data_IF_638742034420
#
_entry.id   IF_638742034420
#
_cell.length_a   1.000
_cell.length_b   1.000
_cell.length_c   1.000
_cell.angle_alpha   90.00
_cell.angle_beta   90.00
_cell.angle_gamma   90.00
#
_symmetry.space_group_name_H-M   'P 1'
#
loop_
_entity.id
_entity.type
_entity.pdbx_description
1 polymer ?
#
# COMPACT_ATOMS: atom_id res chain seq x y z
N UNK A 1 15.27 -2.22 -22.20
CA UNK A 1 15.55 -1.09 -21.08
C UNK A 1 14.39 -0.99 -20.95
N UNK A 2 13.65 -0.95 -19.81
CA UNK A 2 12.08 -0.38 -19.55
C UNK A 2 12.68 0.99 -18.88
N UNK A 3 12.37 2.14 -19.21
CA UNK A 3 12.82 3.19 -18.35
C UNK A 3 11.66 3.43 -17.16
N UNK A 4 12.06 3.37 -15.98
CA UNK A 4 11.72 3.62 -14.68
C UNK A 4 12.11 4.64 -13.95
N UNK A 5 11.73 5.74 -15.07
CA UNK A 5 12.42 7.28 -14.49
C UNK A 5 11.59 7.11 -13.08
N UNK A 6 12.26 7.70 -12.14
CA UNK A 6 12.10 8.53 -10.85
C UNK A 6 11.62 9.60 -10.39
N UNK A 7 11.73 10.13 -11.80
CA UNK A 7 11.53 11.93 -11.39
C UNK A 7 10.21 12.78 -12.19
N UNK A 8 9.51 11.74 -11.97
CA UNK A 8 8.06 11.99 -12.21
C UNK A 8 7.27 12.77 -11.22
N UNK A 9 6.94 14.01 -10.92
CA UNK A 9 5.94 14.89 -9.85
C UNK A 9 4.73 14.10 -9.49
N UNK A 10 4.54 12.78 -10.69
CA UNK A 10 3.56 12.03 -9.41
C UNK A 10 3.97 10.91 -8.58
N UNK A 11 5.17 10.77 -8.82
CA UNK A 11 5.97 10.09 -7.32
C UNK A 11 5.94 10.49 -5.91
N UNK A 12 5.73 11.98 -5.80
CA UNK A 12 5.65 12.15 -4.60
C UNK A 12 4.29 12.50 -3.84
N UNK A 13 4.94 11.89 -2.46
CA UNK A 13 4.39 11.22 -0.92
C UNK A 13 3.19 11.73 -1.67
N UNK A 14 2.59 13.73 -1.15
CA UNK A 14 1.50 13.97 -0.90
C UNK A 14 0.44 13.47 -2.53
N UNK A 15 1.26 14.08 -3.66
CA UNK A 15 0.41 13.27 -5.06
C UNK A 15 -0.13 11.60 -4.89
N UNK A 16 0.85 11.15 -4.19
CA UNK A 16 0.48 9.64 -3.90
C UNK A 16 -1.07 9.22 -3.07
N UNK A 17 -0.97 9.87 -1.79
CA UNK A 17 -1.61 10.11 -0.91
C UNK A 17 -3.28 11.15 -1.20
N UNK A 18 -2.91 11.87 -2.23
CA UNK A 18 -3.91 12.63 -2.84
C UNK A 18 -4.70 11.94 -3.80
N UNK A 19 -4.29 10.69 -4.42
CA UNK A 19 -4.72 9.74 -5.70
C UNK A 19 -5.25 8.27 -4.66
N UNK A 20 -5.29 8.57 -3.48
CA UNK A 20 -5.96 7.26 -2.48
C UNK A 20 -7.66 7.76 -2.42
N UNK A 21 -8.31 6.75 -2.60
CA UNK A 21 -10.12 6.75 -2.43
C UNK A 21 -10.33 7.63 -1.00
N UNK A 22 -10.86 8.57 -1.10
CA UNK A 22 -11.32 9.70 0.00
C UNK A 22 -11.16 8.51 1.51
N UNK A 23 -12.27 7.89 1.25
CA UNK A 23 -12.85 6.61 2.65
C UNK A 23 -11.15 6.54 2.80
N UNK A 24 -10.28 5.93 2.43
CA UNK A 24 -8.95 5.31 3.06
C UNK A 24 -8.20 6.69 3.38
N UNK A 25 -8.20 7.56 2.45
CA UNK A 25 -7.54 8.77 3.28
C UNK A 25 -8.67 9.20 4.95
N UNK A 26 -9.32 9.55 4.41
CA UNK A 26 -9.62 9.21 5.99
C UNK A 26 -9.89 8.30 7.30
N UNK A 27 -9.51 7.42 6.82
CA UNK A 27 -9.37 6.16 7.61
C UNK A 27 -8.07 6.47 8.42
N UNK A 28 -6.93 6.85 7.28
CA UNK A 28 -5.97 6.61 7.78
C UNK A 28 -5.20 8.32 8.66
N UNK A 29 -6.05 9.49 8.49
CA UNK A 29 -5.94 10.29 9.31
C UNK A 29 -6.70 10.07 10.88
N UNK A 30 -7.60 9.01 10.97
CA UNK A 30 -7.82 8.76 12.05
C UNK A 30 -6.48 8.34 13.51
N UNK A 31 -7.27 9.25 14.96
CA UNK A 31 -6.12 9.23 16.18
C UNK A 31 -5.52 8.14 15.88
N UNK A 32 -6.41 6.97 16.24
CA UNK A 32 -6.10 5.48 16.80
C UNK A 32 -5.89 4.73 15.73
N UNK A 33 -5.39 5.14 14.12
CA UNK A 33 -4.34 3.92 13.61
C UNK A 33 -3.29 3.38 14.27
N UNK A 34 -3.57 1.87 14.25
CA UNK A 34 -2.40 1.23 14.72
C UNK A 34 -0.90 1.50 13.48
N UNK A 35 -0.19 2.18 13.76
CA UNK A 35 1.25 2.71 12.92
C UNK A 35 2.18 1.60 12.57
N UNK A 36 2.05 0.37 13.65
CA UNK A 36 2.60 -0.68 14.02
C UNK A 36 2.61 -1.79 12.91
N UNK A 37 1.01 -2.02 12.70
CA UNK A 37 0.14 -2.91 11.88
C UNK A 37 0.40 -2.33 10.38
N UNK A 38 0.66 -1.38 10.01
CA UNK A 38 0.11 -0.79 9.09
C UNK A 38 1.68 -0.45 8.15
N UNK A 39 3.15 -0.54 9.46
CA UNK A 39 3.97 -0.71 9.33
C UNK A 39 4.64 -2.55 8.71
N UNK A 40 4.19 -2.97 9.41
CA UNK A 40 4.48 -4.24 9.08
C UNK A 40 3.50 -5.04 8.04
N UNK A 41 2.72 -4.51 7.04
CA UNK A 41 2.18 -5.01 5.99
C UNK A 41 3.01 -4.65 5.30
N UNK A 42 3.24 -3.35 5.64
CA UNK A 42 3.93 -2.10 4.28
C UNK A 42 5.61 -2.83 3.98
N UNK A 43 6.41 -3.28 4.92
CA UNK A 43 7.04 -3.95 5.43
C UNK A 43 7.50 -5.38 4.29
N UNK A 44 6.38 -6.19 4.36
CA UNK A 44 6.34 -7.23 4.08
C UNK A 44 5.76 -6.95 2.31
N UNK A 45 5.01 -5.82 2.20
CA UNK A 45 4.57 -5.68 0.45
C UNK A 45 6.21 -5.43 -0.23
N UNK A 46 6.67 -4.67 0.68
CA UNK A 46 7.82 -3.61 -0.47
C UNK A 46 8.77 -4.79 -0.44
N UNK A 47 9.47 -5.82 0.79
CA UNK A 47 10.46 -6.92 0.53
C UNK A 47 9.88 -7.82 -0.61
N UNK A 48 8.43 -8.17 -1.35
CA UNK A 48 8.19 -8.83 -2.28
C UNK A 48 7.89 -7.98 -3.69
N UNK A 49 8.01 -7.02 -3.28
CA UNK A 49 7.50 -6.27 -4.92
C UNK A 49 8.88 -5.30 -5.40
N UNK A 50 9.97 -5.01 -4.31
CA UNK A 50 11.12 -4.59 -4.53
C UNK A 50 12.00 -6.12 -4.69
N UNK A 51 11.84 -7.17 -4.12
CA UNK A 51 12.81 -8.38 -5.18
C UNK A 51 12.19 -8.62 -6.34
N UNK A 52 11.06 -8.83 -6.82
CA UNK A 52 10.41 -9.04 -8.13
C UNK A 52 8.80 -8.49 -8.45
N UNK A 53 9.00 -6.78 -9.39
CA UNK A 53 8.12 -6.01 -9.17
C UNK A 53 6.39 -6.78 -10.13
N UNK A 54 7.10 -8.18 -10.45
CA UNK A 54 5.63 -8.98 -11.60
C UNK A 54 5.33 -9.92 -10.57
N UNK A 55 5.45 -10.36 -9.26
CA UNK A 55 5.14 -11.32 -8.23
C UNK A 55 3.64 -10.73 -7.98
N UNK A 56 2.98 -12.04 -7.56
CA UNK A 56 1.96 -12.20 -7.13
C UNK A 56 1.56 -12.54 -5.80
N UNK A 57 1.33 -11.30 -4.75
CA UNK A 57 1.38 -11.27 -3.23
C UNK A 57 -0.28 -11.90 -2.89
N UNK A 58 -0.59 -13.15 -2.12
CA UNK A 58 -1.58 -13.42 -2.24
C UNK A 58 -1.54 -13.37 -0.50
N UNK A 59 -2.44 -12.80 0.62
CA UNK A 59 -2.49 -12.76 1.78
C UNK A 59 -2.56 -13.99 2.74
N UNK A 60 -2.17 -14.29 3.71
CA UNK A 60 -3.18 -15.21 5.10
C UNK A 60 -4.04 -14.36 5.39
N UNK A 61 -4.58 -15.14 6.67
CA UNK A 61 -6.48 -15.07 7.35
C UNK A 61 -6.23 -13.40 7.56
N UNK A 62 -6.09 -12.01 6.77
CA UNK A 62 -6.15 -10.90 7.35
C UNK A 62 -7.35 -10.77 7.89
N UNK A 63 -7.90 -9.93 8.92
CA UNK A 63 -8.80 -9.09 9.95
C UNK A 63 -9.60 -8.07 8.55
N UNK A 64 -10.75 -7.86 8.70
CA UNK A 64 -11.50 -7.26 7.73
C UNK A 64 -10.68 -5.55 7.98
N UNK A 65 -9.90 -5.07 8.91
CA UNK A 65 -9.44 -4.09 9.46
C UNK A 65 -7.93 -3.80 8.53
N UNK A 66 -7.24 -5.39 9.03
CA UNK A 66 -5.65 -5.15 7.88
C UNK A 66 -5.91 -5.29 6.75
N UNK A 67 -7.28 -5.96 6.14
CA UNK A 67 -7.13 -5.71 5.00
C UNK A 67 -7.72 -4.42 3.94
N UNK A 68 -8.12 -3.15 5.12
CA UNK A 68 -8.79 -2.28 4.60
C UNK A 68 -7.16 -1.16 4.35
N UNK A 69 -6.29 -1.76 5.46
CA UNK A 69 -4.58 -0.69 5.39
C UNK A 69 -4.03 -1.43 4.34
N UNK A 70 -4.31 -3.06 4.03
CA UNK A 70 -3.33 -3.04 2.94
C UNK A 70 -3.87 -2.58 1.84
N UNK A 71 -5.49 -2.29 1.32
CA UNK A 71 -5.92 -1.51 0.32
C UNK A 71 -5.30 -0.17 0.36
N UNK A 72 -5.35 0.02 1.01
CA UNK A 72 -4.63 1.79 1.51
C UNK A 72 -3.11 2.02 1.20
N UNK A 73 -2.12 0.88 1.51
CA UNK A 73 -1.01 0.87 1.29
C UNK A 73 -0.57 0.75 -0.08
N UNK A 74 -1.97 -0.52 -1.12
CA UNK A 74 -1.61 -0.81 -2.22
C UNK A 74 -1.83 0.57 -3.25
N UNK A 75 -2.73 1.15 -3.04
CA UNK A 75 -3.03 2.51 -3.46
C UNK A 75 -2.00 3.42 -3.30
N UNK A 76 -1.67 3.43 -1.94
CA UNK A 76 -0.43 4.56 -2.06
C UNK A 76 0.95 4.32 -2.69
N UNK A 77 1.18 2.60 -2.79
CA UNK A 77 2.59 2.48 -3.47
C UNK A 77 2.21 1.86 -5.01
N UNK A 78 0.97 2.04 -5.99
CA UNK A 78 0.27 2.24 -6.77
C UNK A 78 0.37 0.71 -7.86
N UNK A 79 -0.05 -0.14 -6.35
CA UNK A 79 0.03 -1.41 -7.07
C UNK A 79 -2.08 -1.40 -6.46
N UNK A 80 -1.88 -2.71 -7.29
CA UNK A 80 -3.27 -3.19 -7.82
C UNK A 80 -3.67 -4.10 -6.67
N UNK A 81 -4.92 -4.23 -5.60
CA UNK A 81 -5.60 -5.46 -4.64
C UNK A 81 -6.77 -5.49 -4.88
N UNK A 82 -7.15 -6.93 -4.76
CA UNK A 82 -8.35 -7.74 -4.56
C UNK A 82 -8.73 -8.38 -3.66
N UNK A 83 -9.97 -8.38 -3.06
CA UNK A 83 -10.02 -9.30 -1.87
C UNK A 83 -11.28 -10.18 -2.81
N UNK A 84 -10.77 -11.38 -2.60
CA UNK A 84 -12.21 -12.54 -2.65
C UNK A 84 -12.02 -13.73 -1.60
N UNK A 85 -13.36 -14.34 -1.23
CA UNK A 85 -13.54 -14.94 -0.47
C UNK A 85 -13.28 -16.54 -1.39
N UNK A 86 -12.53 -17.72 -0.86
CA UNK A 86 -12.26 -18.73 -1.47
C UNK A 86 -12.12 -20.10 -0.02
N UNK A 87 -13.35 -21.00 -0.22
CA UNK A 87 -13.90 -21.70 0.53
C UNK A 87 -13.96 -20.85 2.49
N UNK A 88 -14.47 -20.09 2.03
CA UNK A 88 -15.37 -19.34 3.33
C UNK A 88 -14.09 -18.54 3.61
N UNK A 89 -12.75 -18.40 3.43
CA UNK A 89 -11.48 -17.59 4.25
C UNK A 89 -11.90 -16.26 3.03
N UNK A 90 -11.65 -15.45 3.50
CA UNK A 90 -10.92 -14.16 2.47
C UNK A 90 -10.22 -13.22 2.76
N UNK A 91 -9.38 -14.00 1.25
CA UNK A 91 -8.05 -13.76 0.97
C UNK A 91 -7.99 -11.85 -0.51
N UNK A 92 -6.63 -11.25 0.12
CA UNK A 92 -6.53 -10.51 -0.85
C UNK A 92 -5.18 -11.00 -1.77
N UNK A 93 -5.33 -10.75 -3.05
CA UNK A 93 -4.48 -10.97 -3.84
C UNK A 93 -4.18 -9.58 -4.54
N UNK A 94 -2.58 -8.92 -3.90
CA UNK A 94 -2.46 -8.21 -4.65
C UNK A 94 -1.00 -8.35 -6.04
N UNK A 95 -1.19 -7.36 -6.73
CA UNK A 95 0.06 -7.18 -7.92
C UNK A 95 -0.21 -5.97 -8.41
N UNK A 96 1.55 -5.93 -9.38
CA UNK A 96 1.62 -4.49 -9.49
C UNK A 96 1.02 -4.18 -11.18
N UNK A 97 0.27 -3.31 -10.99
CA UNK A 97 0.19 -3.29 -12.64
C UNK A 97 0.99 -2.56 -13.52
N UNK A 98 1.94 -2.13 -12.84
CA UNK A 98 3.40 -1.34 -13.86
C UNK A 98 4.48 -2.59 -14.11
N UNK A 99 5.30 -2.34 -14.92
CA UNK A 99 6.65 -3.02 -15.13
C UNK A 99 7.89 -3.06 -13.78
N UNK A 100 7.38 -1.77 -13.40
CA UNK A 100 8.60 -1.43 -12.11
C UNK A 100 7.66 -1.26 -10.96
N UNK A 101 8.63 -1.44 -9.82
CA UNK A 101 7.81 -1.08 -8.87
C UNK A 101 8.81 0.03 -8.12
N UNK A 102 7.37 0.73 -7.57
CA UNK A 102 8.36 2.90 -7.58
C UNK A 102 8.17 2.99 -6.03
N UNK A 103 8.99 2.16 -5.46
CA UNK A 103 9.11 2.54 -3.70
C UNK A 103 8.89 4.19 -3.82
N UNK A 104 8.06 4.91 -2.75
CA UNK A 104 8.28 6.04 -1.86
C UNK A 104 9.63 6.35 -1.44
N UNK A 105 9.68 7.83 -1.40
CA UNK A 105 11.18 8.12 -0.62
C UNK A 105 10.78 8.06 0.99
N UNK A 106 9.00 8.32 1.26
CA UNK A 106 8.97 8.08 2.47
C UNK A 106 7.31 7.27 2.58
N UNK A 107 7.67 5.89 3.52
CA UNK A 107 6.81 5.56 3.55
C UNK A 107 5.42 5.30 4.46
N UNK A 108 4.19 5.54 3.93
CA UNK A 108 2.91 5.32 4.32
C UNK A 108 2.87 5.87 5.81
N UNK A 109 3.57 4.65 6.99
CA UNK A 109 3.19 4.83 8.14
C UNK A 109 3.96 6.30 8.20
N UNK A 110 5.18 6.48 7.98
CA UNK A 110 5.76 7.66 8.29
C UNK A 110 5.40 9.05 7.61
N UNK A 111 4.77 8.81 6.71
CA UNK A 111 3.68 9.96 6.14
C UNK A 111 2.56 10.37 6.87
N UNK A 112 1.56 9.60 7.39
CA UNK A 112 0.67 9.50 8.48
C UNK A 112 1.13 10.19 9.83
N UNK A 113 2.13 9.34 10.50
CA UNK A 113 2.72 10.01 11.25
C UNK A 113 2.97 11.23 11.45
N UNK A 114 4.31 12.01 10.49
CA UNK A 114 4.31 12.82 10.62
C UNK A 114 3.75 14.38 9.89
N UNK A 115 2.64 13.96 9.36
CA UNK A 115 1.15 14.69 8.87
C UNK A 115 0.48 14.87 9.36
N UNK A 116 -0.02 14.03 10.35
CA UNK A 116 -1.26 13.28 11.56
C UNK A 116 -1.10 13.29 12.62
N UNK A 117 -0.09 12.82 12.92
CA UNK A 117 0.20 12.97 14.40
C UNK A 117 0.86 13.66 15.23
N UNK A 118 0.27 14.52 15.43
CA UNK A 118 0.61 15.84 16.10
C UNK A 118 -0.19 15.79 17.65
#
# INVERSE_FOLDING_TARGET
MTDCRHIHPAYSEAHRFSMMEALLQSLLKRKHLPLGVLSYLEDEMIEIFAHDPLSVYITSELSSFERLLLHALCQYYFLRSKSTTIAGVRRTKVENANKCFHEPDISLATYIDKFYRR
#
